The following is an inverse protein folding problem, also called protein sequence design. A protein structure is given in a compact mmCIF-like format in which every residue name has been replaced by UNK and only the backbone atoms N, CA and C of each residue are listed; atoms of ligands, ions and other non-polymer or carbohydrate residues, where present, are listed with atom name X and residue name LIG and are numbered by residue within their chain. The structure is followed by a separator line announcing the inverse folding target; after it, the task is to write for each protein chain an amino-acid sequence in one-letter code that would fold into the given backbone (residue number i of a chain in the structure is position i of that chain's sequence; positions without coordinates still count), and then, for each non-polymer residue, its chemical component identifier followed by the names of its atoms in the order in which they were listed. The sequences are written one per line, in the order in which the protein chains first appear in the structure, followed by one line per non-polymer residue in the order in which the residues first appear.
data_IF_396212856127
#
_entry.id   IF_396212856127
#
_cell.length_a   1.000
_cell.length_b   1.000
_cell.length_c   1.000
_cell.angle_alpha   90.00
_cell.angle_beta   90.00
_cell.angle_gamma   90.00
#
_symmetry.space_group_name_H-M   'P 1'
#
loop_
_entity.id
_entity.type
_entity.pdbx_description
1 polymer ?
#
# COMPACT_ATOMS: atom_id res chain seq x y z
N UNK A 1 -18.37 9.26 -27.17
CA UNK A 1 -18.40 10.41 -26.14
C UNK A 1 -18.88 9.83 -24.73
N UNK A 2 -17.65 9.72 -23.95
CA UNK A 2 -18.82 9.00 -22.64
C UNK A 2 -18.49 10.36 -21.86
N UNK A 3 -19.82 10.23 -21.06
CA UNK A 3 -20.29 11.32 -20.10
C UNK A 3 -19.43 11.86 -19.51
N UNK A 4 -19.24 13.24 -18.30
CA UNK A 4 -18.79 13.09 -17.04
C UNK A 4 -19.20 12.64 -15.56
N UNK A 5 -20.74 12.06 -16.22
CA UNK A 5 -21.32 11.00 -15.18
C UNK A 5 -20.09 9.97 -14.54
N UNK A 6 -19.67 9.10 -15.03
CA UNK A 6 -19.05 8.17 -14.90
C UNK A 6 -17.65 8.16 -13.89
N UNK A 7 -16.81 9.39 -14.09
CA UNK A 7 -15.93 10.08 -13.72
C UNK A 7 -16.23 10.71 -12.28
N UNK A 8 -18.08 10.89 -11.84
CA UNK A 8 -18.52 11.58 -10.25
C UNK A 8 -19.22 10.34 -10.02
N UNK A 9 -19.56 9.38 -10.35
CA UNK A 9 -19.94 8.16 -9.77
C UNK A 9 -18.47 7.15 -9.01
N UNK A 10 -17.30 7.41 -9.68
CA UNK A 10 -16.04 6.92 -8.81
C UNK A 10 -15.95 7.49 -7.70
N UNK A 11 -15.85 8.79 -7.81
CA UNK A 11 -15.51 9.95 -7.06
C UNK A 11 -16.91 9.67 -5.79
N UNK A 12 -17.86 9.55 -6.40
CA UNK A 12 -18.65 9.47 -5.24
C UNK A 12 -18.68 7.90 -4.35
N UNK A 13 -18.06 7.16 -5.12
CA UNK A 13 -18.16 5.61 -4.32
C UNK A 13 -17.00 5.58 -3.42
N UNK A 14 -16.02 6.66 -3.54
CA UNK A 14 -14.58 7.28 -2.68
C UNK A 14 -15.49 8.24 -1.39
N UNK A 15 -16.04 9.08 -2.14
CA UNK A 15 -17.10 10.10 -0.76
C UNK A 15 -17.95 9.39 -0.09
N UNK A 16 -18.36 7.77 -0.22
CA UNK A 16 -19.54 7.30 0.53
C UNK A 16 -18.73 6.61 1.49
N UNK A 17 -17.63 6.10 1.40
CA UNK A 17 -16.77 5.62 2.52
C UNK A 17 -16.46 7.21 3.43
N UNK A 18 -16.32 8.14 3.17
CA UNK A 18 -16.00 9.53 4.05
C UNK A 18 -17.36 9.68 4.52
N UNK A 19 -18.31 9.89 3.58
CA UNK A 19 -19.49 10.14 4.43
C UNK A 19 -19.96 10.09 5.69
N UNK A 20 -19.95 8.93 6.59
CA UNK A 20 -20.21 9.10 8.11
C UNK A 20 -19.34 9.65 9.02
N UNK A 21 -18.52 10.35 8.75
CA UNK A 21 -17.77 11.12 9.27
C UNK A 21 -18.38 12.68 9.38
N UNK A 22 -19.16 13.09 8.12
CA UNK A 22 -19.80 14.16 7.62
C UNK A 22 -21.23 14.92 7.90
N UNK A 23 -21.48 13.84 8.54
CA UNK A 23 -23.26 13.65 9.00
C UNK A 23 -23.53 14.06 10.42
N UNK A 24 -22.47 13.66 11.59
CA UNK A 24 -22.26 13.62 12.67
C UNK A 24 -22.68 15.51 13.19
N UNK A 25 -22.89 15.78 13.98
CA UNK A 25 -23.59 16.94 14.56
C UNK A 25 -22.11 17.40 14.94
N UNK A 26 -21.58 18.73 15.21
CA UNK A 26 -20.21 19.47 15.18
C UNK A 26 -20.11 18.97 16.48
N UNK A 27 -20.46 19.21 17.73
CA UNK A 27 -20.16 18.57 18.96
C UNK A 27 -19.92 17.29 19.19
N UNK A 28 -21.07 16.27 18.94
CA UNK A 28 -20.60 14.82 19.03
C UNK A 28 -19.27 14.53 18.14
N UNK A 29 -19.24 15.37 16.74
CA UNK A 29 -18.00 15.45 16.05
C UNK A 29 -16.72 15.34 16.52
N UNK A 30 -16.75 16.44 17.58
CA UNK A 30 -15.87 17.19 18.35
C UNK A 30 -15.24 15.89 19.69
N UNK A 31 -15.90 15.64 20.27
CA UNK A 31 -16.24 14.90 21.54
C UNK A 31 -15.77 13.02 20.86
N UNK A 32 -15.51 12.44 19.67
CA UNK A 32 -15.51 11.72 19.09
C UNK A 32 -14.41 11.74 18.70
N UNK A 33 -13.91 12.92 17.98
CA UNK A 33 -11.99 12.99 17.44
C UNK A 33 -11.39 12.89 18.84
N UNK A 34 -11.76 13.71 20.05
CA UNK A 34 -10.98 14.02 21.25
C UNK A 34 -11.01 12.01 21.89
N UNK A 35 -12.08 11.38 21.62
CA UNK A 35 -11.82 10.33 22.50
C UNK A 35 -11.82 9.06 21.68
N UNK A 36 -11.23 9.17 20.22
CA UNK A 36 -11.18 8.19 19.56
C UNK A 36 -9.58 8.49 18.60
N UNK A 37 -9.14 9.54 18.48
CA UNK A 37 -8.06 9.96 17.31
C UNK A 37 -7.32 11.03 18.20
N UNK A 38 -5.82 10.87 18.07
CA UNK A 38 -5.17 11.48 18.54
C UNK A 38 -4.33 12.38 16.80
N UNK A 39 -4.13 11.18 16.26
CA UNK A 39 -3.84 11.19 14.76
C UNK A 39 -4.38 10.89 13.85
N UNK A 40 -4.88 11.21 12.98
CA UNK A 40 -5.30 11.04 11.62
C UNK A 40 -4.62 10.68 10.40
N UNK A 41 -4.35 9.99 9.96
CA UNK A 41 -3.39 10.20 8.40
C UNK A 41 -4.41 9.45 7.14
N UNK A 42 -4.59 10.13 6.53
CA UNK A 42 -5.27 9.70 5.30
C UNK A 42 -4.67 9.77 3.60
N UNK A 43 -4.98 9.05 2.67
CA UNK A 43 -4.04 9.28 1.62
C UNK A 43 -5.04 8.49 0.35
N UNK A 44 -5.33 9.16 -1.04
CA UNK A 44 -5.80 8.83 -2.13
C UNK A 44 -4.80 8.69 -3.10
N UNK A 45 -4.80 7.66 -4.03
CA UNK A 45 -3.99 7.81 -5.13
C UNK A 45 -4.48 6.70 -6.23
N UNK A 46 -4.25 7.52 -7.35
CA UNK A 46 -4.87 6.59 -8.72
C UNK A 46 -3.36 6.71 -9.64
N UNK A 47 -3.54 5.63 -10.47
CA UNK A 47 -2.03 5.16 -11.07
C UNK A 47 -3.03 4.60 -11.93
N UNK A 48 -2.01 5.23 -13.31
CA UNK A 48 -2.69 4.83 -14.71
C UNK A 48 -0.93 3.83 -14.98
N UNK A 49 -1.87 2.68 -15.37
CA UNK A 49 -0.51 1.36 -16.36
C UNK A 49 -0.12 2.32 -17.43
N UNK A 50 1.03 2.67 -18.07
CA UNK A 50 0.46 3.41 -19.39
C UNK A 50 1.29 1.88 -20.46
N UNK A 51 2.47 1.41 -20.21
CA UNK A 51 2.94 0.19 -20.51
C UNK A 51 2.58 -0.39 -19.63
N UNK A 52 1.56 -1.38 -19.86
CA UNK A 52 1.67 -2.54 -19.51
C UNK A 52 0.48 -4.18 -20.41
N UNK A 53 1.36 -4.81 -20.05
CA UNK A 53 0.80 -6.21 -20.75
C UNK A 53 1.57 -7.52 -20.34
N UNK A 54 1.51 -7.31 -18.97
CA UNK A 54 1.98 -8.92 -18.10
C UNK A 54 1.26 -8.68 -16.64
N UNK A 55 1.46 -7.70 -16.23
CA UNK A 55 0.66 -7.09 -14.83
C UNK A 55 -0.99 -7.65 -14.67
N UNK A 56 -1.07 -8.53 -14.00
CA UNK A 56 -2.51 -8.76 -14.15
C UNK A 56 -3.58 -8.25 -12.98
N UNK A 57 -4.73 -8.24 -13.93
CA UNK A 57 -5.93 -7.42 -12.80
C UNK A 57 -6.87 -8.57 -11.98
N UNK A 58 -6.37 -9.67 -11.82
CA UNK A 58 -7.29 -10.49 -10.53
C UNK A 58 -6.06 -11.42 -10.22
N UNK A 59 -6.62 -11.88 -9.06
CA UNK A 59 -5.45 -13.14 -7.97
C UNK A 59 -5.42 -14.44 -8.88
N UNK A 60 -6.16 -14.63 -9.92
CA UNK A 60 -6.08 -15.57 -11.07
C UNK A 60 -5.28 -15.20 -12.06
N UNK A 61 -4.89 -14.56 -12.11
CA UNK A 61 -3.47 -14.09 -13.51
C UNK A 61 -4.58 -13.45 -14.50
N UNK A 62 -5.84 -13.32 -14.69
CA UNK A 62 -6.52 -12.95 -15.77
C UNK A 62 -6.57 -11.34 -15.72
N UNK A 63 -7.14 -10.73 -17.16
CA UNK A 63 -6.98 -9.27 -17.58
C UNK A 63 -5.78 -8.58 -17.45
N UNK A 64 -5.52 -7.56 -17.47
CA UNK A 64 -4.31 -6.40 -18.07
C UNK A 64 -4.83 -5.35 -16.92
N UNK A 65 -4.00 -5.01 -15.85
CA UNK A 65 -4.55 -3.79 -15.20
C UNK A 65 -3.89 -2.42 -16.09
N UNK A 66 -4.97 -1.64 -15.87
CA UNK A 66 -5.03 -0.47 -16.69
C UNK A 66 -5.42 0.80 -15.41
N UNK A 67 -5.63 0.90 -14.64
CA UNK A 67 -5.97 1.75 -13.69
C UNK A 67 -5.59 1.13 -11.87
N UNK A 68 -5.23 1.93 -11.13
CA UNK A 68 -5.35 1.12 -9.59
C UNK A 68 -5.69 2.66 -8.84
N UNK A 69 -6.68 2.38 -8.27
CA UNK A 69 -7.00 3.14 -6.68
C UNK A 69 -6.80 2.72 -5.50
N UNK A 70 -5.63 3.98 -5.41
CA UNK A 70 -5.57 3.59 -3.62
C UNK A 70 -6.44 4.30 -2.49
N UNK A 71 -6.78 3.71 -1.22
CA UNK A 71 -6.60 4.35 -0.13
C UNK A 71 -6.14 3.99 0.86
N UNK A 72 -5.82 4.47 2.11
CA UNK A 72 -4.75 4.37 2.98
C UNK A 72 -5.03 5.58 4.61
N UNK A 73 -5.43 4.40 5.28
CA UNK A 73 -6.11 5.44 6.29
C UNK A 73 -5.46 5.12 7.66
N UNK A 74 -4.56 5.92 8.73
CA UNK A 74 -4.13 5.61 9.51
C UNK A 74 -5.08 6.03 11.06
N UNK A 75 -5.01 5.82 12.12
CA UNK A 75 -5.95 5.83 13.01
C UNK A 75 -5.36 5.66 14.44
N UNK A 76 -4.68 6.63 15.32
CA UNK A 76 -4.06 6.77 16.52
C UNK A 76 -4.77 6.89 17.37
N UNK A 77 -5.11 6.47 18.47
CA UNK A 77 -5.96 6.91 19.09
C UNK A 77 -4.91 7.33 20.59
N UNK A 78 -5.22 8.50 21.20
CA UNK A 78 -4.77 9.44 22.07
C UNK A 78 -3.76 8.53 23.47
N UNK A 79 -4.65 7.65 23.74
CA UNK A 79 -3.93 6.95 24.89
C UNK A 79 -3.19 5.70 24.49
N UNK A 80 -3.20 5.34 22.95
CA UNK A 80 -2.30 4.29 22.82
C UNK A 80 -1.19 4.20 21.67
N UNK A 81 -0.25 3.49 21.97
CA UNK A 81 1.12 3.56 20.40
C UNK A 81 0.24 2.60 19.84
N UNK A 82 -0.41 2.24 19.58
CA UNK A 82 -1.08 1.34 18.72
C UNK A 82 -2.03 1.87 17.75
N UNK A 83 -1.31 1.72 16.09
CA UNK A 83 -1.94 2.30 14.64
C UNK A 83 -2.39 1.35 14.42
N UNK A 84 -4.12 1.87 14.35
CA UNK A 84 -5.40 0.80 13.46
C UNK A 84 -4.51 1.43 11.87
N UNK A 85 -4.26 0.47 11.05
CA UNK A 85 -3.61 0.88 9.73
C UNK A 85 -5.03 0.08 8.82
N UNK A 86 -5.76 0.49 8.01
CA UNK A 86 -6.38 -0.05 6.98
C UNK A 86 -6.13 0.02 5.59
N UNK A 87 -6.00 -0.42 4.50
CA UNK A 87 -5.98 -0.27 2.81
C UNK A 87 -6.61 -0.85 1.67
N UNK A 88 -6.47 -0.44 0.96
CA UNK A 88 -8.15 -0.85 0.42
C UNK A 88 -7.13 -0.35 -1.18
N UNK A 89 -6.73 -1.11 -2.13
CA UNK A 89 -6.42 -1.02 -3.43
C UNK A 89 -8.37 -1.77 -4.70
N UNK A 90 -7.48 -1.20 -5.84
CA UNK A 90 -8.57 -1.62 -6.37
C UNK A 90 -8.34 -1.28 -7.79
N UNK A 91 -7.91 -2.69 -8.71
CA UNK A 91 -7.78 -3.23 -9.54
C UNK A 91 -8.36 -2.96 -10.85
N UNK A 92 -8.50 -2.28 -11.89
CA UNK A 92 -9.27 -2.65 -13.22
C UNK A 92 -8.45 -3.16 -14.17
N UNK A 93 -9.72 -3.52 -15.38
CA UNK A 93 -9.11 -4.65 -16.13
C UNK A 93 -9.29 -3.57 -17.54
N UNK A 94 -7.92 -3.51 -18.36
CA UNK A 94 -8.30 -3.05 -19.39
C UNK A 94 -9.21 -3.73 -20.73
N UNK A 95 -9.25 -4.43 -20.37
CA UNK A 95 -9.92 -5.57 -21.62
C UNK A 95 -11.15 -5.47 -21.53
N UNK A 96 -12.17 -4.63 -20.22
CA UNK A 96 -13.80 -4.76 -20.16
C UNK A 96 -14.13 -3.64 -20.85
N UNK A 97 -15.51 -3.35 -21.20
CA UNK A 97 -16.50 -2.46 -21.74
C UNK A 97 -15.77 -1.12 -21.67
N UNK A 98 -15.82 -1.18 -20.02
CA UNK A 98 -15.55 -0.08 -19.13
C UNK A 98 -14.29 -0.38 -18.32
N UNK A 99 -13.34 0.27 -18.84
CA UNK A 99 -11.40 0.14 -18.16
C UNK A 99 -11.09 1.19 -16.90
N UNK A 100 -12.69 1.55 -16.84
CA UNK A 100 -12.65 2.32 -14.95
C UNK A 100 -13.14 1.65 -14.02
N UNK A 101 -13.92 0.39 -14.53
CA UNK A 101 -14.49 -0.25 -13.30
C UNK A 101 -13.95 -1.41 -12.71
N UNK A 102 -13.80 -1.53 -11.49
CA UNK A 102 -12.82 -2.26 -10.52
C UNK A 102 -13.55 -3.69 -11.07
N UNK A 103 -12.70 -4.64 -11.12
CA UNK A 103 -11.85 -5.93 -11.55
C UNK A 103 -11.54 -6.82 -10.08
N UNK A 104 -11.10 -6.06 -9.57
CA UNK A 104 -10.43 -6.69 -7.87
C UNK A 104 -10.06 -5.99 -7.39
N UNK A 105 -10.66 -5.86 -6.08
CA UNK A 105 -10.58 -5.61 -4.49
C UNK A 105 -9.54 -6.29 -3.14
N UNK A 106 -8.37 -5.47 -3.16
CA UNK A 106 -7.60 -6.18 -2.60
C UNK A 106 -7.88 -4.70 -1.20
N UNK A 107 -7.93 -5.92 0.46
CA UNK A 107 -7.89 -5.10 1.35
C UNK A 107 -7.26 -5.56 2.56
N UNK A 108 -7.08 -5.16 3.23
CA UNK A 108 -5.94 -4.53 4.48
C UNK A 108 -6.13 -4.10 5.96
N UNK A 109 -6.63 -5.15 6.74
CA UNK A 109 -6.53 -4.17 8.24
C UNK A 109 -5.34 -4.94 8.88
N UNK A 110 -4.59 -3.78 9.33
CA UNK A 110 -3.54 -4.29 10.59
C UNK A 110 -3.27 -3.34 12.13
N UNK A 111 -2.72 -3.51 12.78
CA UNK A 111 -2.20 -2.77 14.30
C UNK A 111 -0.59 -2.77 14.05
N UNK A 112 -0.32 -1.55 14.03
CA UNK A 112 0.94 -0.99 14.11
C UNK A 112 1.48 -0.36 15.43
N UNK A 113 2.43 -1.16 15.94
CA UNK A 113 3.09 -0.74 17.33
C UNK A 113 4.46 -0.38 16.73
N UNK A 114 4.96 1.66 17.17
CA UNK A 114 5.75 2.21 16.87
C UNK A 114 7.10 2.22 18.09
N UNK A 115 8.29 1.77 18.19
CA UNK A 115 8.94 1.95 19.20
C UNK A 115 10.62 2.55 18.67
N UNK A 116 10.19 4.04 18.93
CA UNK A 116 11.76 4.40 18.00
C UNK A 116 12.15 4.44 16.95
N UNK A 117 13.43 3.72 16.11
CA UNK A 117 13.34 3.07 15.18
C UNK A 117 13.20 1.76 15.16
N UNK A 118 12.01 0.99 15.57
CA UNK A 118 11.26 -0.21 15.52
C UNK A 118 10.26 0.09 15.31
N UNK A 119 9.61 -1.02 14.21
CA UNK A 119 8.29 -1.42 14.78
C UNK A 119 7.38 -2.30 14.55
N UNK A 120 6.49 -3.38 14.73
CA UNK A 120 5.77 -4.54 14.79
C UNK A 120 4.35 -4.11 14.11
N UNK A 121 4.21 -5.18 13.05
CA UNK A 121 2.64 -5.26 12.19
C UNK A 121 2.66 -6.20 12.12
N UNK A 122 0.99 -6.38 12.77
CA UNK A 122 0.12 -7.40 12.56
C UNK A 122 -0.81 -7.14 11.58
N UNK A 123 -0.96 -8.32 10.75
CA UNK A 123 -1.73 -7.45 9.76
C UNK A 123 -2.44 -8.70 8.60
N UNK A 124 -3.92 -8.14 8.26
CA UNK A 124 -4.80 -9.68 7.32
C UNK A 124 -5.16 -8.96 6.33
N UNK A 125 -4.67 -9.58 5.18
CA UNK A 125 -5.02 -9.01 3.92
C UNK A 125 -5.51 -10.00 2.88
N UNK A 126 -6.43 -9.58 2.53
CA UNK A 126 -7.19 -10.11 0.92
C UNK A 126 -7.78 -9.43 -0.03
N UNK A 127 -7.25 -9.94 -1.23
CA UNK A 127 -7.37 -9.81 -2.37
C UNK A 127 -8.48 -10.74 -3.09
N UNK A 128 -9.57 -9.81 -4.07
CA UNK A 128 -10.61 -10.64 -4.36
C UNK A 128 -10.72 -10.03 -5.85
N UNK A 129 -11.62 -11.33 -6.53
CA UNK A 129 -11.89 -10.55 -8.12
C UNK A 129 -13.37 -9.73 -7.56
N UNK A 130 -14.01 -8.79 -8.24
CA UNK A 130 -15.24 -8.36 -8.02
C UNK A 130 -16.63 -8.18 -9.28
N UNK A 131 -15.52 -8.52 -10.19
CA UNK A 131 -16.35 -8.43 -11.49
C UNK A 131 -16.84 -10.10 -11.79
N UNK A 132 -16.44 -10.88 -11.05
CA UNK A 132 -17.00 -12.59 -11.56
C UNK A 132 -15.86 -13.40 -10.53
N UNK A 133 -16.72 -14.15 -10.49
CA UNK A 133 -16.27 -15.43 -9.70
C UNK A 133 -15.05 -15.90 -10.21
N UNK A 134 -13.67 -16.27 -8.94
CA UNK A 134 -12.24 -16.50 -9.53
C UNK A 134 -11.54 -16.78 -7.88
N UNK A 135 -10.23 -16.85 -8.11
CA UNK A 135 -9.50 -17.14 -6.91
C UNK A 135 -9.54 -15.72 -5.72
N UNK A 136 -9.51 -16.33 -4.50
CA UNK A 136 -9.57 -15.38 -3.55
C UNK A 136 -8.00 -15.68 -2.45
N UNK A 137 -7.30 -14.73 -2.79
CA UNK A 137 -6.03 -14.69 -2.05
C UNK A 137 -6.48 -13.76 -0.78
N UNK A 138 -5.79 -14.67 0.71
CA UNK A 138 -5.73 -14.24 2.23
C UNK A 138 -4.82 -14.73 2.71
N UNK A 139 -4.14 -13.84 3.78
CA UNK A 139 -3.13 -13.92 4.40
C UNK A 139 -2.89 -13.15 5.28
N UNK A 140 -2.46 -13.55 6.77
CA UNK A 140 -2.33 -12.99 8.20
C UNK A 140 -1.00 -12.65 8.26
N UNK A 141 -0.40 -11.73 8.53
CA UNK A 141 1.30 -11.46 8.72
C UNK A 141 2.05 -10.74 9.98
N UNK A 142 2.62 -11.21 10.50
CA UNK A 142 3.63 -10.32 11.96
C UNK A 142 4.85 -10.12 10.87
N UNK A 143 5.33 -9.21 11.57
CA UNK A 143 6.57 -8.27 10.38
C UNK A 143 7.22 -7.51 11.45
N UNK A 144 8.61 -7.43 11.29
CA UNK A 144 9.30 -6.80 12.14
C UNK A 144 9.60 -5.56 11.21
N UNK A 145 9.78 -4.12 11.63
CA UNK A 145 10.34 -3.78 10.61
C UNK A 145 11.63 -2.51 11.30
N UNK A 146 12.54 -2.36 10.62
CA UNK A 146 13.28 -1.07 11.11
C UNK A 146 13.60 -0.29 10.16
N UNK A 147 13.44 1.10 10.77
CA UNK A 147 13.51 2.20 10.34
C UNK A 147 14.80 3.25 10.57
N UNK A 148 15.35 4.12 9.49
CA UNK A 148 16.50 5.02 9.68
C UNK A 148 16.27 6.11 8.95
N UNK A 149 16.41 7.19 9.22
CA UNK A 149 16.73 8.33 8.62
C UNK A 149 17.84 9.17 8.22
N UNK A 150 17.81 9.59 7.12
CA UNK A 150 19.63 10.45 7.20
C UNK A 150 20.44 9.72 7.39
N UNK A 151 20.29 7.89 6.48
CA UNK A 151 21.16 7.10 6.51
C UNK A 151 22.62 7.42 5.21
N UNK A 152 21.86 7.92 4.41
CA UNK A 152 23.27 7.93 2.97
C UNK A 152 23.77 9.04 2.76
N UNK A 153 22.25 10.03 3.02
CA UNK A 153 22.42 11.84 2.97
C UNK A 153 21.49 12.40 3.46
N UNK A 154 21.54 13.49 4.05
CA UNK A 154 20.05 14.59 4.65
C UNK A 154 18.83 14.16 4.33
N UNK A 155 17.87 13.43 4.88
CA UNK A 155 16.46 13.46 4.46
C UNK A 155 16.23 12.47 3.66
N UNK A 156 17.25 11.36 3.53
CA UNK A 156 16.92 10.31 2.98
C UNK A 156 16.44 9.40 4.06
N UNK A 157 15.13 8.31 3.82
CA UNK A 157 14.40 7.19 4.36
C UNK A 157 15.10 5.98 4.19
N UNK A 158 15.23 5.12 4.89
CA UNK A 158 15.48 3.38 4.84
C UNK A 158 14.69 2.66 5.50
N UNK A 159 13.75 1.77 5.15
CA UNK A 159 13.72 0.60 6.23
C UNK A 159 13.73 -0.82 5.61
N UNK A 160 14.01 -1.59 6.27
CA UNK A 160 14.12 -3.28 6.07
C UNK A 160 13.25 -3.94 7.04
N UNK A 161 12.24 -4.73 6.39
CA UNK A 161 11.28 -5.43 7.16
C UNK A 161 11.32 -6.90 6.81
N UNK A 162 11.05 -7.97 8.39
CA UNK A 162 11.01 -9.21 8.00
C UNK A 162 9.28 -9.76 8.16
N UNK A 163 8.97 -10.40 7.81
CA UNK A 163 7.14 -10.37 7.65
C UNK A 163 7.42 -12.02 7.86
N UNK A 164 6.31 -13.09 8.71
CA UNK A 164 6.49 -13.84 8.60
C UNK A 164 4.97 -14.02 8.36
N UNK A 165 4.77 -14.52 7.44
CA UNK A 165 3.26 -14.88 6.58
C UNK A 165 2.27 -16.46 7.10
N UNK A 166 1.61 -16.16 8.11
CA UNK A 166 0.45 -17.52 8.54
C UNK A 166 -0.99 -17.50 7.97
N UNK A 167 -1.24 -18.56 7.92
CA UNK A 167 -2.59 -19.01 7.31
C UNK A 167 -2.54 -18.25 6.04
N UNK A 168 -1.45 -18.65 5.31
CA UNK A 168 -1.90 -18.62 3.35
C UNK A 168 -1.93 -19.50 2.78
N UNK A 169 -2.77 -20.24 2.51
CA UNK A 169 -3.52 -21.30 2.20
C UNK A 169 -3.58 -20.90 0.61
N UNK A 170 -3.71 -19.22 0.38
CA UNK A 170 -4.18 -19.30 -0.51
C UNK A 170 -3.55 -18.30 -1.53
N UNK A 171 -2.32 -17.68 -0.66
CA UNK A 171 -1.22 -16.56 -0.78
C UNK A 171 -0.24 -17.01 -1.41
N UNK A 172 0.39 -17.08 -2.36
CA UNK A 172 1.22 -17.69 -3.27
C UNK A 172 2.52 -16.82 -3.40
N UNK A 173 3.85 -17.64 -3.17
CA UNK A 173 5.48 -17.43 -3.08
C UNK A 173 6.05 -17.17 -4.63
N UNK A 174 5.07 -16.81 -6.06
CA UNK A 174 5.57 -16.75 -6.71
C UNK A 174 3.95 -16.13 -7.68
N UNK A 175 5.06 -14.97 -9.17
CA UNK A 175 3.68 -14.71 -9.76
C UNK A 175 2.92 -15.28 -10.76
N UNK A 176 3.25 -16.21 -10.80
CA UNK A 176 2.70 -17.41 -11.67
C UNK A 176 1.67 -18.29 -10.75
N UNK A 177 1.00 -17.80 -9.36
CA UNK A 177 0.48 -18.52 -8.42
C UNK A 177 0.77 -20.00 -7.94
N UNK A 178 1.69 -20.20 -8.11
CA UNK A 178 3.08 -21.43 -7.33
C UNK A 178 3.69 -21.27 -5.93
N UNK A 179 3.98 -21.99 -5.23
CA UNK A 179 4.29 -22.41 -3.98
C UNK A 179 3.35 -21.65 -3.22
N UNK A 180 3.81 -21.27 -2.04
CA UNK A 180 2.97 -20.79 -0.71
C UNK A 180 4.07 -19.92 -0.15
N UNK A 181 3.79 -18.44 -0.23
CA UNK A 181 4.16 -17.66 0.88
C UNK A 181 4.71 -18.11 2.17
N UNK A 182 5.62 -18.15 3.28
CA UNK A 182 6.22 -18.42 4.18
C UNK A 182 6.70 -17.04 4.92
N UNK A 183 8.01 -16.46 4.14
CA UNK A 183 8.41 -15.53 5.03
C UNK A 183 8.35 -14.03 3.56
N UNK A 184 8.39 -13.27 4.03
CA UNK A 184 8.70 -11.65 2.75
C UNK A 184 9.52 -11.07 3.70
N UNK A 185 10.11 -10.56 3.20
CA UNK A 185 11.66 -9.36 3.18
C UNK A 185 11.22 -8.71 2.82
N UNK A 186 11.33 -7.20 3.10
CA UNK A 186 11.19 -5.68 2.25
C UNK A 186 12.53 -4.92 2.49
N UNK A 187 12.94 -4.50 1.82
CA UNK A 187 13.74 -3.18 1.50
C UNK A 187 13.04 -2.09 0.83
N UNK A 188 13.31 -0.91 1.60
CA UNK A 188 12.99 0.41 1.28
C UNK A 188 14.09 1.32 1.07
N UNK A 189 13.98 2.40 0.26
CA UNK A 189 14.88 3.60 -0.25
C UNK A 189 14.50 4.56 -0.65
N UNK A 190 14.47 6.11 -0.32
CA UNK A 190 14.06 7.18 -0.42
C UNK A 190 15.36 7.93 -0.41
N UNK A 191 15.98 8.71 -1.33
CA UNK A 191 16.87 9.20 -1.93
C UNK A 191 16.58 11.08 -2.34
N UNK A 192 16.36 11.96 -1.82
CA UNK A 192 15.90 13.35 -2.06
C UNK A 192 16.86 13.52 -3.46
N UNK A 193 16.65 14.15 -4.50
CA UNK A 193 17.61 14.72 -5.65
C UNK A 193 17.45 16.05 -5.67
N UNK A 194 16.80 16.63 -5.37
CA UNK A 194 16.56 18.18 -5.52
C UNK A 194 15.67 18.93 -4.64
N UNK A 195 15.80 19.45 -3.59
CA UNK A 195 14.99 20.55 -2.54
C UNK A 195 14.24 19.41 -1.84
N UNK A 196 14.40 18.49 -1.49
CA UNK A 196 13.13 17.92 -0.91
C UNK A 196 11.83 18.03 -2.11
N UNK A 197 11.67 18.31 -3.23
CA UNK A 197 11.28 18.18 -4.29
C UNK A 197 10.76 16.95 -5.14
N UNK A 198 12.50 16.66 -5.81
CA UNK A 198 12.83 15.58 -6.57
C UNK A 198 13.20 14.09 -5.48
N UNK A 199 12.40 13.26 -5.66
CA UNK A 199 13.02 12.00 -5.26
C UNK A 199 13.34 10.77 -5.89
N UNK A 200 14.08 10.08 -5.49
CA UNK A 200 14.09 8.27 -6.01
C UNK A 200 13.67 7.81 -5.21
N UNK A 201 12.56 6.77 -5.71
CA UNK A 201 12.11 5.62 -4.68
C UNK A 201 12.47 4.42 -5.33
N UNK A 202 13.22 3.86 -4.36
CA UNK A 202 13.05 1.60 -3.96
C UNK A 202 13.04 1.14 -3.32
N UNK A 203 11.99 0.48 -4.47
CA UNK A 203 11.40 -0.59 -3.21
C UNK A 203 12.04 -2.42 -3.81
N UNK A 204 12.07 -2.90 -2.53
CA UNK A 204 12.18 -4.76 -2.88
C UNK A 204 11.47 -5.24 -2.12
N UNK A 205 10.46 -6.43 -2.74
CA UNK A 205 9.88 -7.42 -2.18
C UNK A 205 10.69 -8.96 -2.40
N UNK A 206 10.69 -9.40 -1.36
CA UNK A 206 11.34 -10.98 -1.46
C UNK A 206 10.37 -11.99 -1.08
N UNK A 207 9.68 -12.61 -1.71
CA UNK A 207 9.14 -13.71 -0.89
C UNK A 207 9.67 -15.18 -1.24
N UNK A 208 9.40 -15.62 0.08
CA UNK A 208 9.71 -17.49 -0.06
C UNK A 208 9.02 -18.74 -0.14
N UNK A 209 8.70 -19.87 -0.38
CA UNK A 209 7.93 -20.74 -0.60
C UNK A 209 8.22 -21.80 0.30
N UNK A 210 7.34 -22.08 1.49
CA UNK A 210 6.90 -22.85 2.29
C UNK A 210 7.57 -24.38 1.59
N UNK A 211 7.11 -24.64 0.69
CA UNK A 211 7.37 -25.60 -0.40
C UNK A 211 8.83 -26.03 -0.51
N UNK A 212 9.63 -25.55 -0.59
CA UNK A 212 10.83 -25.53 -0.85
C UNK A 212 11.67 -26.11 -0.08
N UNK A 213 12.81 -26.94 -0.60
CA UNK A 213 13.82 -27.46 0.36
C UNK A 213 14.56 -26.56 1.05
N UNK A 214 14.62 -25.27 1.11
CA UNK A 214 14.92 -24.06 2.14
C UNK A 214 13.94 -23.00 1.55
N UNK A 215 13.14 -23.08 3.07
CA UNK A 215 12.19 -22.52 2.60
C UNK A 215 12.43 -20.94 3.77
N UNK A 216 14.21 -20.30 3.83
CA UNK A 216 13.93 -18.96 3.91
C UNK A 216 14.99 -18.53 2.43
N UNK A 217 14.90 -18.79 1.25
CA UNK A 217 15.43 -19.13 0.04
C UNK A 217 14.22 -18.56 -0.75
N UNK A 218 14.75 -16.65 -0.87
CA UNK A 218 13.53 -16.34 -1.89
C UNK A 218 13.29 -16.96 -2.95
N UNK A 219 12.23 -16.91 -3.74
CA UNK A 219 11.35 -17.52 -4.46
C UNK A 219 11.15 -16.50 -5.42
N UNK A 220 10.40 -15.31 -4.73
CA UNK A 220 9.97 -14.25 -5.79
C UNK A 220 10.68 -13.12 -5.78
N UNK A 221 11.21 -12.24 -6.47
CA UNK A 221 11.55 -10.39 -6.28
C UNK A 221 10.53 -9.43 -7.17
N UNK A 222 9.90 -9.07 -6.24
CA UNK A 222 9.33 -7.99 -6.28
C UNK A 222 10.20 -6.72 -6.22
N UNK A 223 10.31 -5.64 -7.64
CA UNK A 223 11.35 -4.56 -7.21
C UNK A 223 10.47 -3.19 -7.81
N UNK A 224 10.37 -2.22 -7.54
CA UNK A 224 10.27 -1.04 -7.87
C UNK A 224 11.12 -0.11 -8.11
N UNK A 225 11.30 1.02 -8.86
CA UNK A 225 12.09 1.87 -9.09
C UNK A 225 11.24 3.23 -9.84
N UNK A 226 11.44 4.25 -9.06
CA UNK A 226 10.80 5.68 -9.57
C UNK A 226 10.93 6.80 -9.62
N UNK A 227 10.68 8.10 -9.91
CA UNK A 227 10.89 8.85 -9.44
C UNK A 227 9.65 9.89 -9.11
N UNK A 228 9.89 10.46 -7.71
CA UNK A 228 8.58 11.12 -7.18
C UNK A 228 8.84 12.83 -7.33
N UNK A 229 7.59 13.55 -7.35
CA UNK A 229 7.94 14.77 -7.20
C UNK A 229 6.51 15.38 -6.27
N UNK A 230 7.05 16.14 -5.19
CA UNK A 230 6.33 16.03 -4.21
C UNK A 230 5.92 18.08 -4.10
N UNK A 231 4.50 18.22 -3.97
CA UNK A 231 4.71 19.37 -3.22
C UNK A 231 3.21 19.12 -2.38
N UNK A 232 3.59 20.20 -0.99
CA UNK A 232 2.44 20.05 0.06
C UNK A 232 1.62 18.88 0.18
N UNK A 233 0.80 18.76 -0.11
CA UNK A 233 -0.36 17.58 0.24
C UNK A 233 0.11 16.57 -0.68
N UNK A 234 0.25 16.62 -1.93
CA UNK A 234 0.30 15.85 -3.52
C UNK A 234 1.97 15.28 -3.73
N UNK A 235 1.90 14.55 -4.14
CA UNK A 235 2.99 13.43 -4.67
C UNK A 235 2.76 12.96 -6.25
N UNK A 236 3.23 13.27 -7.54
CA UNK A 236 3.24 12.54 -8.19
C UNK A 236 4.49 12.04 -8.88
N UNK A 237 4.69 10.40 -9.32
CA UNK A 237 4.77 9.57 -9.20
C UNK A 237 5.16 9.15 -10.45
N UNK A 238 6.22 8.61 -11.09
CA UNK A 238 6.35 7.96 -12.37
C UNK A 238 7.22 6.52 -12.00
N UNK A 239 7.04 5.14 -12.31
CA UNK A 239 7.77 4.26 -11.63
C UNK A 239 7.53 3.19 -12.83
N UNK A 240 8.46 2.51 -12.56
CA UNK A 240 8.53 0.64 -13.06
C UNK A 240 8.48 -0.28 -11.84
N UNK A 241 7.48 -1.11 -12.43
CA UNK A 241 7.61 -2.34 -11.27
C UNK A 241 8.08 -3.60 -12.05
N UNK A 242 8.28 -4.87 -11.36
CA UNK A 242 8.91 -5.81 -11.71
C UNK A 242 8.82 -7.48 -10.81
N UNK A 243 7.82 -7.85 -10.96
CA UNK A 243 7.44 -9.27 -10.35
C UNK A 243 8.25 -10.49 -11.08
N UNK A 244 9.01 -11.18 -10.76
CA UNK A 244 9.83 -12.12 -10.92
C UNK A 244 9.93 -13.56 -10.16
N UNK A 245 9.79 -14.80 -10.59
CA UNK A 245 10.53 -15.62 -10.08
C UNK A 245 11.70 -15.84 -10.22
N UNK A 246 12.65 -16.03 -9.42
CA UNK A 246 14.04 -15.56 -8.80
C UNK A 246 14.78 -17.16 -9.20
N UNK A 247 14.03 -18.40 -8.49
CA UNK A 247 14.19 -19.73 -8.18
C UNK A 247 14.56 -20.24 -9.46
N UNK A 248 12.88 -20.22 -10.66
CA UNK A 248 12.93 -21.12 -11.31
C UNK A 248 12.59 -20.16 -12.48
N UNK A 249 12.61 -20.25 -14.03
CA UNK A 249 11.44 -20.38 -14.59
C UNK A 249 9.76 -19.24 -14.42
N UNK A 250 9.41 -18.84 -14.65
CA UNK A 250 8.24 -18.26 -14.83
C UNK A 250 7.81 -17.36 -15.18
N UNK A 251 6.23 -16.77 -14.44
CA UNK A 251 5.61 -15.61 -15.00
C UNK A 251 6.76 -14.66 -14.70
N UNK A 252 7.08 -13.32 -15.45
CA UNK A 252 7.59 -12.15 -14.73
C UNK A 252 6.28 -11.12 -15.52
N UNK A 253 6.23 -10.08 -14.48
CA UNK A 253 5.48 -9.46 -15.07
C UNK A 253 5.90 -7.97 -14.37
N UNK A 254 5.57 -6.97 -15.23
CA UNK A 254 6.29 -5.61 -15.88
C UNK A 254 5.58 -4.78 -16.10
N UNK A 255 5.23 -3.76 -15.50
CA UNK A 255 4.96 -1.93 -15.99
C UNK A 255 5.54 -1.23 -15.75
N UNK A 256 5.07 0.34 -16.58
CA UNK A 256 5.38 1.44 -16.27
C UNK A 256 3.94 2.27 -15.66
N UNK A 257 4.10 2.88 -14.32
CA UNK A 257 2.99 3.40 -14.05
C UNK A 257 3.40 5.15 -13.51
N UNK A 258 2.10 5.80 -13.91
CA UNK A 258 2.15 7.21 -13.47
C UNK A 258 1.10 7.23 -11.93
N UNK A 259 1.76 7.76 -11.25
CA UNK A 259 0.76 8.04 -9.38
C UNK A 259 0.34 9.24 -9.60
N UNK A 260 -0.50 9.92 -9.01
CA UNK A 260 -0.68 10.80 -8.12
C UNK A 260 -1.49 10.38 -7.14
N UNK A 261 -1.21 10.73 -6.32
CA UNK A 261 -1.40 10.93 -4.63
C UNK A 261 -1.56 12.17 -4.02
N UNK A 262 -2.71 12.19 -3.41
CA UNK A 262 -3.10 12.83 -2.32
C UNK A 262 -3.26 12.25 -1.18
N UNK A 263 -2.31 13.35 -0.07
CA UNK A 263 -1.93 13.17 1.75
C UNK A 263 -2.74 13.92 2.26
N UNK A 264 -3.53 13.76 3.40
CA UNK A 264 -4.12 14.35 4.55
C UNK A 264 -3.83 13.95 6.13
N UNK A 265 -3.08 14.94 6.45
CA UNK A 265 -2.82 14.67 7.92
C UNK A 265 -3.72 16.00 8.90
N UNK A 266 -4.82 15.15 9.86
CA UNK A 266 -5.47 15.56 10.74
C UNK A 266 -4.34 15.79 12.07
N UNK A 267 -4.37 16.82 12.65
CA UNK A 267 -3.89 17.26 13.91
C UNK A 267 -4.33 18.02 14.95
N UNK A 268 -4.76 16.91 16.18
CA UNK A 268 -5.99 17.02 17.05
C UNK A 268 -5.10 19.20 17.46
N UNK A 269 -6.39 19.19 18.05
CA UNK A 269 -6.07 20.57 18.70
C UNK A 269 -5.48 20.38 20.35
N UNK A 270 -4.88 20.16 20.93
CA UNK A 270 -4.62 19.45 21.91
C UNK A 270 -3.08 20.24 22.06
N UNK A 271 -2.60 20.67 23.76
CA UNK A 271 -1.29 21.19 23.46
C UNK A 271 -0.11 20.60 23.08
N UNK A 272 0.67 21.36 22.45
CA UNK A 272 2.03 20.33 22.29
C UNK A 272 2.58 19.84 23.86
N UNK A 273 2.73 18.43 24.01
CA UNK A 273 3.43 17.43 24.74
C UNK A 273 4.76 16.94 23.72
N UNK A 274 5.87 18.13 23.99
CA UNK A 274 6.65 17.64 22.70
C UNK A 274 7.61 16.11 22.75
N UNK A 275 7.00 15.68 21.89
CA UNK A 275 7.63 14.11 21.98
C UNK A 275 8.54 13.86 20.14
N UNK A 276 9.48 14.30 19.91
CA UNK A 276 9.89 13.84 18.93
C UNK A 276 9.28 12.27 18.15
N UNK A 277 8.34 12.83 17.42
CA UNK A 277 7.80 11.57 16.67
C UNK A 277 7.42 11.76 15.36
N UNK A 278 8.65 12.27 14.65
CA UNK A 278 8.49 12.41 12.43
C UNK A 278 8.85 11.56 11.89
N UNK A 279 9.51 10.19 12.45
CA UNK A 279 10.07 9.13 11.40
C UNK A 279 9.52 8.02 11.05
N UNK A 280 8.06 7.83 11.82
CA UNK A 280 7.56 6.49 11.66
C UNK A 280 6.21 5.93 10.77
N UNK A 281 5.57 7.21 10.17
CA UNK A 281 4.44 7.28 9.41
C UNK A 281 3.63 6.69 8.16
N UNK A 282 5.23 7.04 7.42
CA UNK A 282 5.03 7.55 6.34
C UNK A 282 5.18 5.76 5.28
N UNK A 283 6.04 4.72 6.84
CA UNK A 283 6.21 3.54 6.21
C UNK A 283 5.07 2.72 5.87
N UNK A 284 3.94 2.38 6.33
CA UNK A 284 2.89 1.83 6.34
C UNK A 284 2.40 2.39 5.12
N UNK A 285 2.53 3.73 4.61
CA UNK A 285 1.72 4.02 3.60
C UNK A 285 2.53 3.44 1.63
N UNK A 286 3.48 2.86 1.96
CA UNK A 286 4.42 2.38 0.64
C UNK A 286 4.61 1.08 0.61
N UNK A 287 4.03 0.02 1.26
CA UNK A 287 3.88 -1.41 0.98
C UNK A 287 2.85 -1.88 0.30
N UNK A 288 2.11 -1.01 -0.37
CA UNK A 288 1.10 -1.60 -1.90
C UNK A 288 1.52 -0.67 -2.64
#
# INVERSE_FOLDING_TARGET
MRTPRDLILSIIVLGFLAAPALALEKSARVEMEEMLASEIRFSLALSDFVDNTSFRARPDNTGVVKYRYLGHLELQPHWSPVVLVLDTNFFTDKEQDNEFRPSEWDQAIGFLYRYEQWAGLLRYERDMPIDKSGLVQAFAEVQGLWHQDSLLIENSEFYAALGWLFSTQTYFARPDNTGRALFRYVLHGELPLYRNWVWLIGDTNFFTDRQASNPITPSELDWIVGLAVRWESWELMAFQETDQSIDRGGLTQKYFAIQLKWSWEGKPSVPEIHTRRRAGTELAQREW
#
